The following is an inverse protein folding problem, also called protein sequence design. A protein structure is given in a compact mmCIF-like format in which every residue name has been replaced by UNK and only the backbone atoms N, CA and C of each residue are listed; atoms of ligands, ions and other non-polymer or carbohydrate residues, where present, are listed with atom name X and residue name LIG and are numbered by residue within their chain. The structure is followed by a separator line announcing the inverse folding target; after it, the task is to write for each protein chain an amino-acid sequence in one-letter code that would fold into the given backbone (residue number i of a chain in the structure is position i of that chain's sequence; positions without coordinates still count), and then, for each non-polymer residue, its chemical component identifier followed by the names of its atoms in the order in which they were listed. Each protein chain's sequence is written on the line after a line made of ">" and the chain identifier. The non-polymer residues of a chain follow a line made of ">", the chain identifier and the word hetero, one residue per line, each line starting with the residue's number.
data_IF_821238719542
#
_entry.id   IF_821238719542
#
_cell.length_a   1.000
_cell.length_b   1.000
_cell.length_c   1.000
_cell.angle_alpha   90.00
_cell.angle_beta   90.00
_cell.angle_gamma   90.00
#
_symmetry.space_group_name_H-M   'P 1'
#
loop_
_entity.id
_entity.type
_entity.pdbx_description
1 polymer ?
#
# COMPACT_ATOMS: atom_id res chain seq x y z
N UNK A 1 -25.97 3.66 -22.31
CA UNK A 1 -24.57 3.55 -21.36
C UNK A 1 -23.69 1.89 -22.11
N UNK A 2 -23.01 1.71 -22.47
CA UNK A 2 -22.03 0.72 -22.56
C UNK A 2 -21.67 0.79 -21.42
N UNK A 3 -21.05 -0.65 -21.08
CA UNK A 3 -19.73 -0.41 -19.82
C UNK A 3 -18.34 0.01 -20.89
N UNK A 4 -18.57 -0.20 -21.95
CA UNK A 4 -17.02 0.57 -22.20
C UNK A 4 -17.16 2.04 -22.38
N UNK A 5 -18.13 2.74 -21.80
CA UNK A 5 -18.14 3.94 -21.53
C UNK A 5 -17.60 4.53 -20.75
N UNK A 6 -17.86 3.32 -19.37
CA UNK A 6 -16.90 3.93 -18.04
C UNK A 6 -15.86 4.01 -17.66
N UNK A 7 -14.90 3.19 -19.13
CA UNK A 7 -13.61 2.48 -18.72
C UNK A 7 -12.44 4.09 -19.22
N UNK A 8 -11.34 4.55 -18.81
CA UNK A 8 -10.55 5.69 -19.54
C UNK A 8 -10.23 5.32 -20.41
N UNK A 9 -9.44 6.25 -21.43
CA UNK A 9 -9.18 6.07 -23.04
C UNK A 9 -7.61 6.23 -22.46
N UNK A 10 -6.34 5.92 -23.55
CA UNK A 10 -5.38 5.71 -23.42
C UNK A 10 -4.71 7.55 -22.96
N UNK A 11 -5.63 8.59 -23.61
CA UNK A 11 -5.52 9.72 -23.54
C UNK A 11 -5.73 10.25 -21.70
N UNK A 12 -7.10 9.84 -21.31
CA UNK A 12 -7.33 10.29 -20.02
C UNK A 12 -6.79 9.13 -18.82
N UNK A 13 -6.25 8.15 -19.17
CA UNK A 13 -5.23 7.45 -18.27
C UNK A 13 -3.91 8.68 -17.79
N UNK A 14 -3.49 9.24 -18.76
CA UNK A 14 -2.52 10.57 -18.43
C UNK A 14 -1.05 9.73 -18.33
N UNK A 15 -0.84 8.94 -18.82
CA UNK A 15 0.39 8.22 -18.71
C UNK A 15 0.77 7.54 -19.79
N UNK A 16 1.20 8.37 -21.30
CA UNK A 16 1.51 8.24 -22.36
C UNK A 16 2.89 7.17 -22.34
N UNK A 17 3.68 7.01 -21.37
CA UNK A 17 4.98 6.20 -21.17
C UNK A 17 4.53 5.00 -20.36
N UNK A 18 3.20 4.67 -20.48
CA UNK A 18 2.37 3.43 -20.19
C UNK A 18 2.68 2.46 -21.15
N UNK A 19 3.39 1.24 -21.06
CA UNK A 19 2.72 0.39 -22.29
C UNK A 19 1.78 -1.26 -21.84
N UNK A 20 1.22 -0.38 -20.50
CA UNK A 20 0.10 -1.32 -19.91
C UNK A 20 -0.72 -1.64 -20.96
N UNK A 21 -1.91 -2.53 -20.99
CA UNK A 21 -3.16 -2.86 -21.80
C UNK A 21 -3.82 -1.48 -21.22
N UNK A 22 -4.81 -0.96 -22.23
CA UNK A 22 -6.25 0.16 -21.36
C UNK A 22 -7.00 -0.83 -20.82
N UNK A 23 -7.32 -1.46 -20.50
CA UNK A 23 -8.18 -2.72 -20.13
C UNK A 23 -8.41 -3.83 -20.23
N UNK A 24 -8.48 -4.96 -19.32
CA UNK A 24 -8.37 -6.19 -19.21
C UNK A 24 -9.56 -6.65 -19.44
N UNK A 25 -10.10 -7.76 -19.86
CA UNK A 25 -10.98 -9.02 -19.61
C UNK A 25 -11.04 -10.04 -18.58
N UNK A 26 -11.71 -10.69 -18.16
CA UNK A 26 -11.19 -12.56 -17.68
C UNK A 26 -10.94 -12.07 -16.53
N UNK A 27 -10.83 -10.87 -15.46
CA UNK A 27 -10.39 -10.96 -14.16
C UNK A 27 -11.20 -11.57 -13.24
N UNK A 28 -10.52 -12.02 -12.33
CA UNK A 28 -11.60 -12.66 -11.34
C UNK A 28 -11.02 -11.57 -10.05
N UNK A 29 -12.75 -10.66 -9.68
CA UNK A 29 -12.79 -9.56 -8.91
C UNK A 29 -13.39 -10.14 -7.32
N UNK A 30 -12.57 -10.49 -6.39
CA UNK A 30 -13.19 -10.74 -4.91
C UNK A 30 -13.63 -9.53 -4.32
N UNK A 31 -14.98 -8.95 -3.74
CA UNK A 31 -14.68 -7.81 -3.17
C UNK A 31 -14.86 -8.35 -1.96
N UNK A 32 -14.12 -7.68 -1.05
CA UNK A 32 -13.43 -7.32 0.51
C UNK A 32 -14.52 -6.23 1.20
N UNK A 33 -15.23 -6.22 2.17
CA UNK A 33 -16.11 -5.14 2.24
C UNK A 33 -14.71 -4.66 3.88
N UNK A 34 -14.78 -3.84 4.13
CA UNK A 34 -13.55 -3.76 5.08
C UNK A 34 -13.86 -4.10 6.56
N UNK A 35 -12.73 -4.36 7.09
CA UNK A 35 -12.91 -5.08 8.27
C UNK A 35 -11.64 -6.30 8.28
N UNK A 36 -12.20 -7.40 8.91
CA UNK A 36 -11.87 -8.99 9.56
C UNK A 36 -11.11 -9.46 8.38
N UNK A 37 -12.18 -9.62 7.64
CA UNK A 37 -11.90 -10.54 5.80
C UNK A 37 -10.95 -10.02 5.19
N UNK A 38 -11.32 -8.34 5.19
CA UNK A 38 -10.23 -7.46 4.42
C UNK A 38 -8.68 -7.68 4.68
N UNK A 39 -8.48 -7.16 6.03
CA UNK A 39 -7.31 -7.29 6.69
C UNK A 39 -6.99 -9.02 6.27
N UNK A 40 -7.11 -9.99 7.33
CA UNK A 40 -7.36 -11.44 6.96
C UNK A 40 -6.22 -11.81 5.63
N UNK A 41 -7.11 -11.31 4.22
CA UNK A 41 -6.35 -11.53 3.03
C UNK A 41 -5.09 -10.87 2.66
N UNK A 42 -5.29 -9.36 3.52
CA UNK A 42 -3.98 -8.49 3.52
C UNK A 42 -2.67 -9.72 4.30
N UNK A 43 -3.19 -9.52 5.10
CA UNK A 43 -2.26 -10.93 5.84
C UNK A 43 -1.95 -11.97 5.15
N UNK A 44 -2.48 -12.68 4.63
CA UNK A 44 -2.28 -14.07 3.84
C UNK A 44 -1.36 -13.88 2.56
N UNK A 45 -2.23 -12.38 1.80
CA UNK A 45 -1.77 -12.06 0.79
C UNK A 45 0.43 -11.76 1.07
N UNK A 46 0.66 -11.01 2.10
CA UNK A 46 1.68 -10.70 2.44
C UNK A 46 2.78 -11.97 2.88
N UNK A 47 1.80 -12.90 3.92
CA UNK A 47 2.76 -13.91 4.60
C UNK A 47 2.89 -14.70 3.59
N UNK A 48 2.33 -14.95 2.37
CA UNK A 48 2.30 -15.64 1.27
C UNK A 48 3.75 -15.52 0.30
N UNK A 49 4.35 -13.89 0.11
CA UNK A 49 5.63 -13.88 -0.10
C UNK A 49 6.51 -13.98 0.15
N UNK A 50 7.90 -14.52 -1.18
CA UNK A 50 9.10 -14.95 -0.95
C UNK A 50 10.09 -14.21 -1.26
N UNK A 51 10.78 -14.31 -0.99
CA UNK A 51 12.27 -13.62 -1.12
C UNK A 51 12.86 -13.18 -2.88
N UNK A 52 12.46 -11.98 -3.19
CA UNK A 52 12.56 -11.32 -4.35
C UNK A 52 11.34 -10.79 -4.70
N UNK A 53 10.04 -11.39 -4.17
CA UNK A 53 8.92 -10.92 -4.72
C UNK A 53 8.64 -9.63 -4.21
N UNK A 54 7.63 -9.02 -4.36
CA UNK A 54 7.36 -7.46 -4.86
C UNK A 54 6.34 -7.17 -3.77
N UNK A 55 6.68 -6.16 -2.72
CA UNK A 55 5.23 -5.54 -1.89
C UNK A 55 5.58 -4.13 -2.19
N UNK A 56 4.67 -4.00 -2.80
CA UNK A 56 4.37 -2.17 -3.61
C UNK A 56 2.82 -1.32 -2.65
N UNK A 57 3.27 -0.66 -2.02
CA UNK A 57 1.94 0.38 -0.90
C UNK A 57 2.13 1.47 -0.92
N UNK A 58 0.78 2.11 -1.18
CA UNK A 58 1.17 3.34 -1.35
C UNK A 58 -0.07 3.50 -0.18
N UNK A 59 0.03 4.95 0.88
CA UNK A 59 -0.69 5.86 1.86
C UNK A 59 -1.09 7.31 2.02
N UNK A 60 -1.88 7.05 2.27
CA UNK A 60 -2.42 8.86 2.72
C UNK A 60 -1.62 9.27 4.52
N UNK A 61 -2.14 8.41 5.12
CA UNK A 61 -1.75 8.11 6.39
C UNK A 61 -1.46 6.96 7.04
N UNK A 62 -0.77 6.24 7.30
CA UNK A 62 -0.18 4.69 7.98
C UNK A 62 -0.42 5.14 9.49
N UNK A 63 -1.29 4.10 9.83
CA UNK A 63 -1.19 3.69 11.25
C UNK A 63 -0.21 2.59 11.16
N UNK A 64 0.97 2.14 11.89
CA UNK A 64 2.03 1.30 12.20
C UNK A 64 1.81 -0.07 13.15
N UNK A 65 0.89 0.58 14.21
CA UNK A 65 -0.19 0.23 15.40
C UNK A 65 -1.16 -0.78 14.97
N UNK A 66 -2.00 -0.46 13.48
CA UNK A 66 -3.12 -1.00 13.09
C UNK A 66 -2.99 -2.22 13.13
N UNK A 67 -3.96 -2.99 14.00
CA UNK A 67 -3.83 -4.32 14.14
C UNK A 67 -4.76 -5.02 12.60
N UNK A 68 -4.29 -6.25 12.29
CA UNK A 68 -4.55 -6.50 11.16
C UNK A 68 -5.60 -8.50 11.62
N UNK A 69 -5.25 -8.42 12.68
CA UNK A 69 -5.67 -9.59 12.97
C UNK A 69 -5.78 -9.46 14.57
N UNK A 70 -6.95 -10.33 15.40
CA UNK A 70 -7.01 -9.89 16.94
C UNK A 70 -5.37 -10.13 17.55
N UNK A 71 -5.10 -11.09 17.81
CA UNK A 71 -3.50 -10.98 18.10
C UNK A 71 -2.42 -10.51 17.60
N UNK A 72 -2.62 -9.97 16.31
CA UNK A 72 -1.77 -9.62 15.27
C UNK A 72 -1.04 -10.49 14.54
N UNK A 73 -0.45 -10.14 13.05
CA UNK A 73 0.10 -8.67 13.46
C UNK A 73 -0.04 -7.31 13.29
N UNK A 74 0.74 -6.36 13.41
CA UNK A 74 0.61 -5.09 13.33
C UNK A 74 0.90 -4.92 11.29
N UNK A 75 0.36 -3.52 10.74
CA UNK A 75 0.86 -3.61 9.48
C UNK A 75 2.41 -3.77 9.55
N UNK A 76 2.69 -2.77 10.99
CA UNK A 76 4.68 -2.68 10.45
C UNK A 76 5.51 -3.69 10.70
N UNK A 77 4.82 -5.01 11.18
CA UNK A 77 4.95 -6.05 11.97
C UNK A 77 4.86 -6.78 10.43
N UNK A 78 4.00 -7.03 10.28
CA UNK A 78 3.81 -7.69 9.07
C UNK A 78 4.53 -7.20 7.53
N UNK A 79 5.28 -5.94 7.57
CA UNK A 79 5.82 -5.65 6.02
C UNK A 79 7.49 -5.75 6.76
N UNK A 80 7.60 -5.32 8.09
CA UNK A 80 8.95 -5.05 8.32
C UNK A 80 9.64 -6.92 8.67
N UNK A 81 8.65 -8.21 8.63
CA UNK A 81 8.27 -9.92 8.56
C UNK A 81 8.96 -9.90 7.13
N UNK A 82 8.09 -9.07 6.29
CA UNK A 82 8.16 -9.32 4.86
C UNK A 82 9.96 -8.94 4.04
N UNK A 83 10.43 -8.04 4.40
CA UNK A 83 11.42 -7.00 4.21
C UNK A 83 12.81 -7.85 5.28
N UNK A 84 12.46 -8.51 6.33
CA UNK A 84 13.33 -9.26 6.56
C UNK A 84 13.79 -11.26 6.23
N UNK A 85 12.42 -11.38 5.54
CA UNK A 85 12.45 -12.36 4.72
C UNK A 85 13.31 -12.03 3.53
N UNK A 86 13.43 -11.06 2.96
CA UNK A 86 13.98 -11.13 1.50
C UNK A 86 13.26 -10.28 0.50
N UNK A 87 11.78 -10.06 0.86
CA UNK A 87 10.43 -9.94 -0.24
C UNK A 87 11.58 -7.94 0.04
N UNK A 88 10.87 -7.52 -1.39
CA UNK A 88 11.12 -6.01 -2.25
C UNK A 88 10.45 -5.42 -1.56
N UNK A 89 10.16 -4.53 -0.53
CA UNK A 89 9.19 -3.77 0.14
C UNK A 89 9.48 -2.39 0.03
N UNK A 90 8.53 -2.04 -1.09
CA UNK A 90 8.44 -0.34 -1.86
C UNK A 90 7.03 0.64 -1.02
N UNK A 91 7.34 1.69 -0.43
CA UNK A 91 6.36 2.44 -0.17
C UNK A 91 6.60 3.40 -0.56
N UNK A 92 5.53 4.08 -0.74
CA UNK A 92 4.74 5.61 -0.98
C UNK A 92 3.88 6.34 -0.13
N UNK A 93 4.61 6.78 0.86
CA UNK A 93 3.78 7.60 1.86
C UNK A 93 3.52 9.22 1.92
N UNK A 94 2.17 9.48 2.13
CA UNK A 94 1.80 11.36 1.81
C UNK A 94 2.33 11.89 2.49
N UNK A 95 3.33 12.86 2.26
CA UNK A 95 3.65 14.26 3.85
C UNK A 95 2.79 15.40 3.66
N UNK A 96 1.73 15.03 4.91
CA UNK A 96 1.10 16.54 5.24
C UNK A 96 2.32 17.41 5.82
N UNK A 97 1.92 18.56 4.81
CA UNK A 97 2.82 19.69 5.52
C UNK A 97 1.74 20.81 6.27
N UNK A 98 1.38 20.94 7.70
CA UNK A 98 1.45 21.46 8.70
C UNK A 98 -0.32 21.53 8.87
N UNK A 99 -0.35 21.33 10.07
CA UNK A 99 -0.52 23.03 10.95
C UNK A 99 -1.32 22.55 12.51
N UNK A 100 -0.14 23.25 13.36
CA UNK A 100 -0.09 23.63 14.74
C UNK A 100 -1.48 23.22 15.66
N UNK A 101 -2.09 21.84 15.97
CA UNK A 101 -2.86 20.81 16.73
C UNK A 101 -2.92 19.21 16.66
N UNK A 102 -1.81 19.24 16.88
CA UNK A 102 -1.67 17.78 17.97
C UNK A 102 -1.84 16.64 16.95
N UNK A 103 -1.13 15.77 17.29
CA UNK A 103 -0.93 14.40 17.30
C UNK A 103 -1.11 13.61 15.50
N UNK A 104 -0.28 14.02 14.72
CA UNK A 104 -0.20 12.90 13.10
C UNK A 104 0.83 13.22 12.78
N UNK A 105 2.12 13.79 13.33
CA UNK A 105 3.86 13.79 12.70
C UNK A 105 4.20 12.47 13.04
N UNK A 106 4.30 11.91 14.41
CA UNK A 106 5.20 10.51 14.99
C UNK A 106 4.62 9.14 13.94
N UNK A 107 2.77 9.40 13.93
CA UNK A 107 2.75 7.92 13.41
C UNK A 107 3.34 7.25 11.81
N UNK A 108 3.45 8.66 10.97
CA UNK A 108 3.79 8.26 9.87
C UNK A 108 5.07 8.11 9.60
N UNK A 109 6.05 8.81 10.48
CA UNK A 109 7.40 8.82 10.32
C UNK A 109 7.60 7.09 11.14
N UNK A 110 6.72 6.58 11.65
CA UNK A 110 7.31 5.19 12.72
C UNK A 110 7.50 3.80 11.63
N UNK A 111 6.24 3.98 10.45
CA UNK A 111 5.92 3.05 10.01
C UNK A 111 7.20 3.04 8.61
N UNK A 112 7.89 4.09 8.37
CA UNK A 112 8.48 4.10 7.18
C UNK A 112 10.03 3.88 7.63
N UNK A 113 10.26 4.84 8.96
CA UNK A 113 11.70 4.25 9.52
C UNK A 113 11.52 2.27 9.82
N UNK A 114 10.35 2.10 10.60
CA UNK A 114 10.42 0.63 11.28
C UNK A 114 10.71 -0.33 9.74
N UNK A 115 10.10 0.18 8.47
CA UNK A 115 10.07 -0.92 7.38
C UNK A 115 12.20 -0.48 6.58
N UNK A 116 12.52 0.46 6.94
CA UNK A 116 13.60 0.88 6.41
C UNK A 116 14.89 0.05 7.30
N UNK A 117 14.46 0.53 8.88
CA UNK A 117 15.16 -0.74 8.99
C UNK A 117 15.16 -2.20 9.56
N UNK A 118 14.25 -2.43 8.76
CA UNK A 118 13.87 -4.28 8.02
C UNK A 118 14.40 -4.26 6.79
N UNK A 119 15.17 -3.32 6.20
CA UNK A 119 15.51 -3.29 4.80
C UNK A 119 14.84 -3.03 3.29
N UNK A 120 13.46 -2.68 3.72
CA UNK A 120 12.43 -1.74 3.15
C UNK A 120 12.94 -0.61 2.58
N UNK A 121 12.29 0.06 1.71
CA UNK A 121 12.35 1.60 1.12
C UNK A 121 10.90 2.08 1.20
N UNK A 122 10.74 3.45 1.85
CA UNK A 122 9.59 3.98 2.15
C UNK A 122 9.73 5.54 2.04
N UNK A 123 9.38 5.72 0.63
CA UNK A 123 9.47 7.09 0.10
C UNK A 123 8.30 8.48 0.56
N UNK A 124 8.88 9.56 0.80
CA UNK A 124 7.48 10.55 0.86
C UNK A 124 7.48 11.46 -0.01
N UNK A 125 5.97 10.88 -0.66
CA UNK A 125 5.35 11.71 -1.89
C UNK A 125 4.76 13.18 -1.36
N UNK A 126 5.18 14.25 -2.21
CA UNK A 126 5.00 15.84 -1.64
C UNK A 126 3.70 16.28 -2.81
N UNK A 127 2.76 15.51 -3.84
CA UNK A 127 2.36 16.18 -4.96
C UNK A 127 1.08 16.46 -4.00
N UNK A 128 0.54 16.51 -3.73
CA UNK A 128 -0.26 17.49 -2.96
C UNK A 128 -0.21 18.26 -2.39
N UNK A 129 -1.06 19.35 -3.52
CA UNK A 129 -0.77 21.02 -3.48
C UNK A 129 -1.95 21.51 -2.82
#
# INVERSE_FOLDING_TARGET
>A
MSTVDWFLSASERGNEASKLPLWSDGNLVVPRVHGAAYFDRLVTAVEGLDAGDQLFFTDWRGDPDERLRPEGPTVAELFCSAASRGVIVKGLMWRSHSDKMGYSEEESRHLGDEVEAAGGEVLLDQRVR
#
